data_IF_805037903280
#
_entry.id   IF_805037903280
#
_cell.length_a   1.000
_cell.length_b   1.000
_cell.length_c   1.000
_cell.angle_alpha   90.00
_cell.angle_beta   90.00
_cell.angle_gamma   90.00
#
_symmetry.space_group_name_H-M   'P 1'
#
loop_
_entity.id
_entity.type
_entity.pdbx_description
1 polymer ?
#
# COMPACT_ATOMS: atom_id res chain seq x y z
N UNK A 1 37.68 -27.10 -11.44
CA UNK A 1 38.73 -25.91 -10.94
C UNK A 1 38.82 -26.11 -9.40
N UNK A 2 39.98 -25.92 -8.63
CA UNK A 2 40.37 -26.03 -7.25
C UNK A 2 39.45 -25.05 -6.35
N UNK A 3 38.94 -24.91 -5.82
CA UNK A 3 38.20 -24.30 -5.02
C UNK A 3 39.51 -23.65 -3.95
N UNK A 4 39.95 -22.20 -3.97
CA UNK A 4 40.81 -21.62 -3.14
C UNK A 4 40.53 -21.39 -1.89
N UNK A 5 41.04 -21.82 -0.46
CA UNK A 5 40.99 -22.23 0.91
C UNK A 5 40.48 -21.60 1.21
N UNK A 6 40.77 -19.66 0.48
CA UNK A 6 40.05 -18.63 1.19
C UNK A 6 38.36 -18.43 0.69
N UNK A 7 37.88 -18.99 0.17
CA UNK A 7 36.37 -19.12 -0.89
C UNK A 7 35.98 -20.01 0.21
N UNK A 8 36.01 -20.47 0.69
CA UNK A 8 35.72 -21.84 1.59
C UNK A 8 35.57 -20.93 3.47
N UNK A 9 36.19 -20.55 3.47
CA UNK A 9 36.73 -19.65 5.06
C UNK A 9 35.71 -18.27 5.08
N UNK A 10 35.39 -17.53 3.55
CA UNK A 10 34.79 -16.85 3.42
C UNK A 10 32.85 -17.27 3.54
N UNK A 11 32.54 -18.42 2.64
CA UNK A 11 31.08 -19.27 2.77
C UNK A 11 31.28 -19.59 3.82
N UNK A 12 31.81 -20.25 4.63
CA UNK A 12 31.82 -20.90 6.05
C UNK A 12 31.43 -19.71 7.13
N UNK A 13 32.31 -18.54 7.44
CA UNK A 13 31.22 -17.68 8.14
C UNK A 13 30.23 -17.07 8.05
N UNK A 14 30.47 -16.61 6.58
CA UNK A 14 28.77 -16.20 5.67
C UNK A 14 27.60 -17.35 6.44
N UNK A 15 28.01 -18.51 6.72
CA UNK A 15 26.98 -19.82 7.02
C UNK A 15 26.58 -19.09 8.36
N UNK A 16 28.03 -19.07 9.74
CA UNK A 16 27.74 -18.92 10.66
C UNK A 16 26.91 -17.55 10.99
N UNK A 17 26.92 -16.47 10.36
CA UNK A 17 26.40 -15.43 10.39
C UNK A 17 24.59 -15.35 10.37
N UNK A 18 25.17 -16.16 9.52
CA UNK A 18 22.80 -16.42 9.34
C UNK A 18 22.71 -17.74 10.88
N UNK A 19 23.60 -18.40 11.11
CA UNK A 19 22.56 -19.27 11.92
C UNK A 19 22.74 -18.35 13.73
N UNK A 20 23.07 -17.35 13.68
CA UNK A 20 23.40 -16.93 14.44
C UNK A 20 21.73 -15.78 15.20
N UNK A 21 21.29 -16.75 16.22
CA UNK A 21 19.84 -16.43 16.67
C UNK A 21 20.03 -14.68 17.10
N UNK A 22 18.54 -13.52 17.06
CA UNK A 22 18.91 -12.31 17.31
C UNK A 22 18.31 -12.36 18.73
N UNK A 23 18.20 -13.11 19.86
CA UNK A 23 18.06 -12.96 21.00
C UNK A 23 18.59 -14.11 21.55
N UNK A 24 19.11 -14.07 23.40
CA UNK A 24 19.20 -14.80 24.07
C UNK A 24 18.56 -15.91 24.08
N UNK A 25 18.84 -17.27 24.87
CA UNK A 25 20.19 -17.45 25.19
C UNK A 25 21.42 -17.54 24.25
N UNK A 26 20.48 -17.58 22.87
CA UNK A 26 21.87 -17.34 21.49
C UNK A 26 22.09 -19.12 21.14
N UNK A 27 22.95 -19.56 20.53
CA UNK A 27 23.42 -20.67 19.60
C UNK A 27 25.09 -20.83 20.60
N UNK A 28 24.31 -22.22 20.71
CA UNK A 28 26.25 -22.61 21.57
C UNK A 28 26.91 -23.10 20.38
N UNK A 29 28.40 -23.02 20.53
CA UNK A 29 29.59 -23.05 19.49
C UNK A 29 29.53 -24.84 19.18
N UNK A 30 28.94 -25.71 19.98
CA UNK A 30 28.66 -27.04 19.78
C UNK A 30 27.24 -27.25 18.57
N UNK A 31 26.40 -26.30 18.96
CA UNK A 31 25.34 -26.56 17.89
C UNK A 31 25.42 -25.96 16.69
N UNK A 32 26.41 -24.85 16.87
CA UNK A 32 26.92 -24.38 15.03
C UNK A 32 27.60 -25.07 14.57
N UNK A 33 28.67 -25.81 15.31
CA UNK A 33 29.32 -26.79 14.54
C UNK A 33 28.87 -28.04 13.96
N UNK A 34 27.46 -28.46 14.66
CA UNK A 34 26.95 -29.53 14.09
C UNK A 34 25.87 -28.97 12.96
N UNK A 35 25.34 -28.45 13.08
CA UNK A 35 25.04 -27.30 11.30
C UNK A 35 25.70 -27.08 10.61
N UNK A 36 26.98 -26.45 11.18
CA UNK A 36 27.88 -26.24 9.68
C UNK A 36 28.71 -27.50 9.30
N UNK A 37 28.71 -28.40 9.47
CA UNK A 37 29.19 -29.77 9.42
C UNK A 37 27.82 -30.35 8.43
N UNK A 38 26.77 -30.62 8.84
CA UNK A 38 25.58 -30.69 8.36
C UNK A 38 25.42 -29.88 6.95
N UNK A 39 26.03 -28.66 6.70
CA UNK A 39 25.81 -28.10 5.67
C UNK A 39 27.25 -28.14 4.38
N UNK A 40 27.77 -29.18 4.91
CA UNK A 40 28.73 -30.08 4.22
C UNK A 40 30.21 -29.22 4.54
N UNK A 41 30.31 -28.37 5.54
CA UNK A 41 31.85 -28.37 5.53
C UNK A 41 32.52 -28.85 6.77
N UNK A 42 33.66 -29.52 6.25
CA UNK A 42 34.52 -30.26 7.02
C UNK A 42 35.79 -29.15 7.98
N UNK A 43 35.16 -28.81 9.25
CA UNK A 43 36.12 -28.49 9.92
C UNK A 43 35.82 -28.58 11.61
N UNK A 44 36.42 -28.51 12.30
CA UNK A 44 36.81 -28.41 13.75
C UNK A 44 35.81 -27.40 15.07
N UNK A 45 35.34 -27.88 16.12
CA UNK A 45 34.96 -26.86 17.03
C UNK A 45 35.64 -25.51 17.29
N UNK A 46 36.81 -26.09 17.00
CA UNK A 46 37.87 -25.05 17.47
C UNK A 46 38.04 -24.06 16.39
N UNK A 47 37.54 -23.89 15.19
CA UNK A 47 37.89 -23.61 13.91
C UNK A 47 36.47 -22.85 13.85
N UNK A 48 35.39 -23.09 14.06
CA UNK A 48 33.78 -22.54 14.54
C UNK A 48 34.13 -20.69 16.08
N UNK A 49 35.11 -21.52 17.15
CA UNK A 49 34.87 -20.75 17.62
C UNK A 49 35.77 -19.53 17.53
N UNK A 50 37.12 -19.72 16.90
CA UNK A 50 38.23 -18.70 16.01
C UNK A 50 37.07 -17.97 15.57
N UNK A 51 36.52 -18.56 14.20
CA UNK A 51 35.48 -17.54 13.46
C UNK A 51 34.77 -17.05 13.74
N UNK A 52 33.73 -17.20 14.96
CA UNK A 52 32.88 -16.30 16.00
C UNK A 52 33.66 -15.17 16.77
N UNK A 53 34.96 -15.66 17.24
CA UNK A 53 35.79 -14.16 17.97
C UNK A 53 36.57 -13.48 16.52
N UNK A 54 36.73 -13.30 15.57
CA UNK A 54 36.93 -12.72 14.54
C UNK A 54 35.99 -12.44 13.84
N UNK A 55 34.46 -12.91 14.15
CA UNK A 55 33.55 -11.88 13.30
C UNK A 55 32.92 -11.30 14.13
N UNK A 56 32.92 -11.55 15.90
CA UNK A 56 32.53 -10.04 16.18
C UNK A 56 33.51 -9.35 16.69
N UNK A 57 34.45 -8.87 16.18
CA UNK A 57 34.98 -8.14 15.82
C UNK A 57 34.46 -6.85 15.15
N UNK A 58 34.06 -7.22 13.79
CA UNK A 58 33.49 -6.56 12.75
C UNK A 58 31.88 -6.31 12.80
N UNK A 59 30.90 -7.12 13.48
CA UNK A 59 29.98 -7.56 13.29
C UNK A 59 29.07 -7.44 14.69
N UNK A 60 28.20 -6.50 15.37
CA UNK A 60 27.66 -6.64 17.00
C UNK A 60 27.08 -7.98 17.58
N UNK A 61 28.26 -9.09 17.15
CA UNK A 61 27.90 -10.16 18.09
C UNK A 61 28.03 -10.36 19.72
N UNK A 62 27.07 -10.79 20.70
CA UNK A 62 27.47 -11.04 21.73
C UNK A 62 27.52 -12.67 22.26
N UNK A 63 28.49 -13.05 23.28
CA UNK A 63 28.21 -14.38 23.80
C UNK A 63 27.69 -14.13 24.97
N UNK A 64 27.09 -14.59 25.36
CA UNK A 64 26.06 -14.92 27.11
C UNK A 64 27.10 -16.15 27.81
N UNK A 65 28.08 -14.94 28.34
CA UNK A 65 29.00 -15.78 29.28
C UNK A 65 28.13 -16.09 30.40
N UNK A 66 26.91 -15.75 30.78
CA UNK A 66 26.35 -16.34 32.28
C UNK A 66 25.44 -17.18 32.00
N UNK A 67 25.65 -17.55 31.14
CA UNK A 67 24.93 -19.05 30.56
C UNK A 67 25.62 -20.30 30.71
N UNK A 68 24.74 -21.66 31.31
CA UNK A 68 25.97 -22.83 30.85
C UNK A 68 24.94 -23.87 29.98
N UNK A 69 25.49 -24.12 28.89
CA UNK A 69 26.64 -23.24 28.19
C UNK A 69 26.59 -22.06 27.98
N UNK A 70 27.55 -21.56 27.09
CA UNK A 70 27.96 -20.34 26.70
C UNK A 70 26.72 -20.33 24.91
N UNK A 71 25.83 -19.47 24.74
CA UNK A 71 25.42 -19.06 23.51
C UNK A 71 25.88 -17.60 22.92
N UNK A 72 26.19 -17.87 21.85
CA UNK A 72 26.18 -16.54 20.63
C UNK A 72 25.06 -15.69 20.11
N UNK A 73 25.10 -14.88 20.14
CA UNK A 73 23.72 -13.77 19.42
C UNK A 73 23.85 -12.25 19.00
N UNK A 74 22.97 -11.86 18.16
CA UNK A 74 23.11 -10.42 17.71
C UNK A 74 22.93 -9.55 18.66
N UNK A 75 23.34 -8.70 19.02
CA UNK A 75 23.21 -7.46 20.01
C UNK A 75 21.94 -6.82 19.98
N UNK A 76 21.00 -6.13 20.75
CA UNK A 76 19.83 -6.05 20.36
C UNK A 76 19.83 -4.82 19.27
N UNK A 77 19.14 -4.94 17.95
CA UNK A 77 19.10 -4.09 17.23
C UNK A 77 19.93 -4.18 16.04
N UNK A 78 21.10 -5.14 16.10
CA UNK A 78 21.91 -5.55 15.00
C UNK A 78 21.38 -6.46 14.71
N UNK A 79 21.41 -7.05 13.36
CA UNK A 79 20.97 -7.78 12.06
C UNK A 79 22.13 -7.86 11.51
N UNK A 80 22.35 -8.77 10.77
CA UNK A 80 23.35 -9.04 9.22
C UNK A 80 22.41 -8.42 8.11
N UNK A 81 22.58 -6.98 8.18
CA UNK A 81 22.33 -6.64 6.76
C UNK A 81 23.22 -7.47 5.38
N UNK A 82 22.84 -8.93 5.50
CA UNK A 82 23.87 -9.44 4.36
C UNK A 82 22.81 -9.66 3.35
N UNK A 83 23.62 -9.59 2.39
CA UNK A 83 22.84 -9.45 0.79
C UNK A 83 22.74 -10.57 0.77
N UNK A 84 21.36 -11.18 0.92
CA UNK A 84 20.60 -12.32 1.20
C UNK A 84 19.42 -12.53 1.32
N UNK A 85 18.37 -11.99 0.81
CA UNK A 85 16.89 -11.97 0.93
C UNK A 85 16.62 -13.15 0.92
N UNK A 86 16.18 -13.70 2.24
CA UNK A 86 15.05 -14.81 2.34
C UNK A 86 14.21 -15.02 1.07
N UNK A 87 13.98 -16.32 0.96
CA UNK A 87 12.46 -16.46 -0.03
C UNK A 87 10.95 -16.09 0.03
N UNK A 88 11.01 -16.03 1.72
CA UNK A 88 10.02 -15.32 2.38
C UNK A 88 10.11 -13.66 1.83
N UNK A 89 11.08 -13.83 2.53
CA UNK A 89 11.26 -11.56 2.23
C UNK A 89 11.16 -11.57 0.64
N UNK A 90 11.49 -12.56 -0.16
CA UNK A 90 11.85 -12.13 -1.42
C UNK A 90 10.61 -12.28 -2.04
N UNK A 91 9.48 -13.36 -1.72
CA UNK A 91 8.50 -13.44 -2.11
C UNK A 91 7.60 -12.20 -1.47
N UNK A 92 7.60 -11.81 -0.07
CA UNK A 92 6.75 -10.14 0.69
C UNK A 92 7.12 -8.61 -0.19
N UNK A 93 8.44 -8.57 -0.74
CA UNK A 93 8.81 -7.71 -1.46
C UNK A 93 8.57 -8.06 -2.74
N UNK A 94 8.47 -8.79 -3.57
CA UNK A 94 7.52 -9.27 -4.89
C UNK A 94 5.92 -8.61 -4.61
N UNK A 95 5.38 -9.04 -4.02
CA UNK A 95 3.90 -8.78 -3.35
C UNK A 95 3.88 -7.47 -3.08
N UNK A 96 4.87 -6.34 -3.03
CA UNK A 96 4.43 -5.16 -2.20
C UNK A 96 4.98 -4.05 -2.76
N UNK A 97 5.93 -4.75 -4.23
CA UNK A 97 6.61 -3.48 -4.45
C UNK A 97 5.63 -3.24 -5.92
N UNK A 98 4.91 -3.33 -6.34
CA UNK A 98 3.98 -2.03 -6.80
C UNK A 98 3.22 -1.52 -6.32
N UNK A 99 3.15 -2.07 -5.16
CA UNK A 99 1.96 -1.14 -4.27
C UNK A 99 2.63 -0.07 -3.26
N UNK A 100 3.61 0.04 -3.57
CA UNK A 100 4.15 1.06 -2.67
C UNK A 100 5.35 1.75 -3.12
N UNK A 101 5.85 1.64 -4.54
CA UNK A 101 6.06 2.53 -5.85
C UNK A 101 5.76 3.98 -5.90
N UNK A 102 4.60 4.00 -6.18
CA UNK A 102 3.74 5.24 -6.81
C UNK A 102 3.92 6.15 -5.10
N UNK A 103 4.15 5.81 -3.92
CA UNK A 103 4.17 6.28 -2.80
C UNK A 103 5.29 6.96 -2.00
N UNK A 104 6.56 5.95 -2.51
CA UNK A 104 7.69 6.45 -2.16
C UNK A 104 8.64 7.18 -3.29
N UNK A 105 8.91 8.59 -2.58
CA UNK A 105 10.21 9.34 -3.22
C UNK A 105 11.69 8.43 -3.83
N UNK A 106 12.16 8.94 -4.83
CA UNK A 106 13.20 8.31 -5.28
C UNK A 106 14.47 8.16 -4.43
N UNK A 107 14.27 8.79 -3.32
CA UNK A 107 15.85 8.52 -2.77
C UNK A 107 15.51 7.18 -1.73
N UNK A 108 14.47 7.19 -1.36
CA UNK A 108 13.97 5.57 -0.18
C UNK A 108 14.15 5.26 -1.57
N UNK A 109 13.33 4.86 -2.99
CA UNK A 109 13.35 3.90 -3.99
C UNK A 109 15.17 3.27 -4.33
N UNK A 110 16.13 4.42 -4.31
CA UNK A 110 17.16 3.94 -4.31
C UNK A 110 17.81 3.05 -3.36
N UNK A 111 17.43 2.91 -2.07
CA UNK A 111 17.84 2.59 -1.41
C UNK A 111 17.44 0.78 -1.17
N UNK A 112 15.86 0.87 -1.63
CA UNK A 112 15.02 -0.61 -1.85
C UNK A 112 15.52 -1.43 -2.85
N UNK A 113 15.39 -0.72 -4.38
CA UNK A 113 15.89 -0.63 -5.49
C UNK A 113 16.60 -1.93 -5.34
N UNK A 114 18.04 -2.31 -4.89
CA UNK A 114 19.15 -3.55 -4.85
C UNK A 114 18.37 -4.55 -4.57
N UNK A 115 17.41 -4.55 -3.30
CA UNK A 115 16.60 -5.65 -2.76
C UNK A 115 15.35 -6.15 -3.35
N UNK A 116 14.57 -4.89 -4.48
CA UNK A 116 13.85 -5.68 -5.12
C UNK A 116 14.54 -6.75 -6.08
N UNK A 117 15.43 -5.70 -6.85
CA UNK A 117 16.42 -6.61 -7.56
C UNK A 117 16.56 -8.10 -7.84
N UNK A 118 17.41 -7.55 -6.51
CA UNK A 118 17.76 -9.04 -5.87
C UNK A 118 16.64 -9.93 -5.14
N UNK A 119 15.57 -9.43 -4.42
CA UNK A 119 14.24 -10.32 -4.46
C UNK A 119 13.75 -11.00 -6.11
N UNK A 120 13.66 -10.44 -7.22
CA UNK A 120 12.92 -10.52 -8.48
C UNK A 120 14.05 -11.73 -8.93
N UNK A 121 15.24 -11.86 -9.08
CA UNK A 121 16.46 -12.42 -9.47
C UNK A 121 16.57 -13.82 -9.02
N UNK A 122 16.51 -13.80 -7.38
CA UNK A 122 16.24 -15.16 -6.58
C UNK A 122 15.13 -15.76 -6.95
N UNK A 123 13.85 -14.99 -7.01
CA UNK A 123 12.49 -15.91 -7.59
C UNK A 123 12.67 -16.54 -8.83
N UNK A 124 12.84 -15.78 -9.91
CA UNK A 124 13.42 -16.57 -11.01
C UNK A 124 14.37 -17.32 -11.17
N UNK A 125 15.67 -17.44 -10.57
CA UNK A 125 16.66 -18.50 -10.54
C UNK A 125 15.65 -19.86 -9.51
N UNK A 126 15.26 -19.48 -8.36
CA UNK A 126 13.98 -21.06 -8.37
C UNK A 126 13.02 -20.94 -8.62
N UNK A 127 12.56 -20.62 -10.05
CA UNK A 127 10.95 -20.79 -10.50
C UNK A 127 11.17 -22.02 -10.78
N UNK A 128 11.70 -22.73 -10.93
CA UNK A 128 12.16 -24.36 -11.78
C UNK A 128 12.20 -25.22 -11.06
N UNK A 129 12.14 -25.20 -9.86
CA UNK A 129 12.64 -26.00 -8.68
C UNK A 129 11.76 -26.18 -7.48
N UNK A 130 11.02 -25.03 -7.26
CA UNK A 130 10.26 -24.28 -6.22
C UNK A 130 9.00 -24.52 -5.63
N UNK A 131 8.13 -25.58 -4.99
CA UNK A 131 6.72 -25.70 -5.02
C UNK A 131 6.24 -23.99 -4.14
N UNK A 132 7.28 -23.19 -3.51
CA UNK A 132 6.28 -22.18 -2.61
C UNK A 132 6.64 -20.78 -3.39
N UNK A 133 7.36 -21.01 -4.64
CA UNK A 133 7.34 -20.12 -5.88
C UNK A 133 6.08 -19.79 -6.29
N UNK A 134 5.11 -21.01 -7.09
CA UNK A 134 3.80 -20.76 -7.19
C UNK A 134 3.10 -20.64 -6.70
N UNK A 135 3.34 -19.76 -5.15
CA UNK A 135 2.21 -19.29 -4.75
C UNK A 135 2.08 -17.98 -5.21
N UNK A 136 3.03 -17.32 -5.73
CA UNK A 136 2.93 -15.90 -6.56
C UNK A 136 1.76 -15.74 -7.44
N UNK A 137 2.26 -17.36 -8.35
CA UNK A 137 0.58 -17.39 -9.48
C UNK A 137 -0.50 -17.63 -9.04
N UNK A 138 -0.51 -18.22 -7.26
CA UNK A 138 -1.51 -18.41 -7.14
C UNK A 138 -2.55 -17.30 -6.04
N UNK A 139 -2.05 -16.17 -5.80
CA UNK A 139 -2.31 -15.14 -5.14
C UNK A 139 -2.36 -14.05 -5.69
N UNK A 140 -3.99 -13.55 -6.21
CA UNK A 140 -3.83 -12.06 -6.18
C UNK A 140 -4.76 -11.40 -5.41
N UNK A 141 -4.56 -9.78 -5.82
CA UNK A 141 -5.67 -8.91 -4.94
C UNK A 141 -6.10 -8.43 -6.19
N UNK A 142 -7.73 -8.53 -6.35
CA UNK A 142 -8.27 -7.91 -7.32
C UNK A 142 -9.83 -6.68 -6.35
N UNK A 143 -9.14 -5.96 -7.09
CA UNK A 143 -10.32 -4.58 -6.54
C UNK A 143 -11.98 -4.77 -7.57
N UNK A 144 -12.43 -4.54 -6.51
CA UNK A 144 -13.80 -5.09 -7.13
C UNK A 144 -14.66 -4.14 -8.09
N UNK A 145 -13.85 -2.94 -8.16
CA UNK A 145 -14.14 -1.57 -9.27
C UNK A 145 -13.81 -2.16 -10.60
N UNK A 146 -14.42 -2.04 -11.65
CA UNK A 146 -13.86 -1.59 -12.97
C UNK A 146 -12.32 -1.71 -12.94
N UNK A 147 -11.32 -2.37 -13.46
CA UNK A 147 -9.87 -2.18 -13.27
C UNK A 147 -9.99 -1.26 -14.93
N UNK A 148 -9.42 0.11 -14.20
CA UNK A 148 -9.47 1.43 -15.19
C UNK A 148 -7.64 1.42 -15.12
N UNK A 149 -6.82 2.05 -16.12
CA UNK A 149 -5.82 2.08 -16.40
C UNK A 149 -5.53 3.23 -15.62
N UNK A 150 -4.36 2.86 -15.08
CA UNK A 150 -3.76 4.03 -14.01
C UNK A 150 -3.41 5.57 -15.28
N UNK A 151 -3.58 6.62 -14.84
CA UNK A 151 -2.84 7.56 -15.79
C UNK A 151 -1.79 7.49 -15.56
N UNK A 152 -0.83 8.30 -16.56
CA UNK A 152 0.43 8.33 -16.31
C UNK A 152 0.93 9.77 -15.86
N UNK A 153 2.09 10.05 -14.62
CA UNK A 153 2.58 10.82 -14.34
C UNK A 153 4.06 10.76 -14.94
N UNK A 154 4.44 12.07 -15.58
CA UNK A 154 5.86 12.09 -15.67
C UNK A 154 6.76 11.99 -14.03
N UNK A 155 7.15 11.43 -14.68
CA UNK A 155 8.51 10.89 -13.40
C UNK A 155 9.16 11.46 -12.43
N UNK A 156 9.52 12.86 -13.33
CA UNK A 156 10.38 14.06 -12.92
C UNK A 156 9.20 15.06 -12.06
N UNK A 157 7.82 14.96 -12.09
CA UNK A 157 6.57 15.91 -11.81
C UNK A 157 6.62 14.76 -10.37
N UNK A 158 6.38 13.92 -10.46
CA UNK A 158 6.13 12.93 -9.18
C UNK A 158 7.05 12.85 -8.44
N UNK A 159 8.64 12.72 -9.00
CA UNK A 159 9.82 13.05 -7.49
C UNK A 159 9.70 14.24 -6.98
N UNK A 160 9.26 15.33 -7.99
CA UNK A 160 9.25 16.57 -7.40
C UNK A 160 8.33 16.97 -6.33
N UNK A 161 7.00 16.12 -6.32
CA UNK A 161 5.81 16.02 -5.74
C UNK A 161 6.34 15.27 -4.01
N UNK A 162 6.94 14.20 -4.35
CA UNK A 162 7.33 13.31 -3.02
C UNK A 162 8.45 13.68 -2.71
N UNK A 163 9.42 14.30 -2.48
CA UNK A 163 10.05 15.64 -2.75
C UNK A 163 9.94 16.61 -1.42
N UNK A 164 9.28 17.41 -2.20
CA UNK A 164 8.36 18.15 -1.23
C UNK A 164 7.48 17.80 -0.05
N UNK A 165 6.55 16.77 -0.41
CA UNK A 165 6.66 16.42 1.10
C UNK A 165 7.29 15.73 2.22
N UNK A 166 8.64 15.30 1.90
CA UNK A 166 9.32 14.36 2.15
C UNK A 166 10.37 15.73 3.08
N UNK A 167 10.61 16.30 2.18
CA UNK A 167 11.24 17.65 3.01
C UNK A 167 10.45 19.07 3.93
N UNK A 168 9.28 18.78 3.79
CA UNK A 168 8.26 19.43 4.30
C UNK A 168 8.48 21.32 3.58
N UNK A 169 8.09 21.09 2.63
CA UNK A 169 8.61 22.31 2.07
C UNK A 169 7.34 23.10 1.08
N UNK A 170 7.35 24.41 0.84
CA UNK A 170 5.83 24.62 0.20
C UNK A 170 6.65 24.07 -1.76
N UNK A 171 5.13 24.29 -2.37
CA UNK A 171 5.37 23.35 -3.84
C UNK A 171 4.78 24.86 -4.72
N UNK A 172 5.61 25.20 -5.52
CA UNK A 172 4.86 26.13 -6.53
C UNK A 172 4.87 25.12 -7.67
N UNK A 173 3.48 25.29 -7.87
CA UNK A 173 3.43 24.62 -9.20
C UNK A 173 1.95 24.70 -10.59
N UNK A 174 1.90 24.19 -11.48
CA UNK A 174 1.05 25.00 -12.07
C UNK A 174 -0.10 23.71 -12.68
N UNK A 175 -1.10 23.36 -12.32
CA UNK A 175 -2.17 22.22 -11.98
C UNK A 175 -3.31 22.40 -13.31
N UNK A 176 -3.80 21.44 -13.95
CA UNK A 176 -5.14 21.77 -14.91
C UNK A 176 -6.22 21.09 -13.82
N UNK A 177 -6.96 21.80 -13.58
CA UNK A 177 -7.94 22.15 -13.17
C UNK A 177 -9.73 21.17 -14.09
N UNK A 178 -9.80 20.30 -14.08
CA UNK A 178 -10.73 19.09 -15.00
C UNK A 178 -12.38 19.80 -14.03
N UNK A 179 -12.79 20.66 -13.65
CA UNK A 179 -13.88 21.16 -13.16
C UNK A 179 -13.94 22.60 -13.99
N UNK A 180 -12.76 23.27 -14.17
CA UNK A 180 -12.80 24.17 -15.08
C UNK A 180 -12.69 24.73 -15.97
N UNK A 181 -11.35 23.81 -16.45
CA UNK A 181 -11.14 23.30 -17.89
C UNK A 181 -9.64 24.26 -18.24
N UNK A 182 -9.08 24.54 -17.22
CA UNK A 182 -8.64 25.97 -16.72
C UNK A 182 -6.69 25.33 -16.15
N UNK A 183 -6.12 25.50 -16.63
CA UNK A 183 -4.54 25.91 -15.78
C UNK A 183 -4.22 26.94 -15.15
N UNK A 184 -3.83 26.71 -13.75
CA UNK A 184 -3.15 27.90 -12.77
C UNK A 184 -2.06 27.28 -12.03
N UNK A 185 -1.59 28.13 -12.04
CA UNK A 185 -0.68 29.02 -11.02
C UNK A 185 -1.05 28.44 -9.65
N UNK A 186 0.00 27.46 -8.74
CA UNK A 186 -0.54 27.39 -7.55
C UNK A 186 0.79 27.47 -6.33
N UNK A 187 0.93 27.94 -5.32
CA UNK A 187 1.57 27.64 -4.10
C UNK A 187 0.49 26.55 -3.40
N UNK A 188 1.31 25.47 -2.89
CA UNK A 188 0.93 24.44 -2.31
C UNK A 188 1.63 24.04 -0.94
N UNK A 189 0.74 23.51 0.19
CA UNK A 189 1.73 23.22 1.26
C UNK A 189 1.11 22.10 1.14
N UNK A 190 1.97 20.89 0.81
CA UNK A 190 2.09 19.08 0.87
C UNK A 190 2.00 18.58 2.09
N UNK A 191 0.26 18.05 2.64
CA UNK A 191 0.37 17.44 3.48
C UNK A 191 0.57 15.72 3.73
N UNK A 192 0.16 15.04 3.12
CA UNK A 192 -0.22 14.12 2.53
C UNK A 192 -0.25 13.70 1.16
N UNK A 193 0.30 12.25 1.04
CA UNK A 193 0.14 11.58 -0.81
C UNK A 193 -0.61 10.35 -0.05
N UNK A 194 -1.44 10.46 -1.38
CA UNK A 194 -3.01 9.01 -1.04
C UNK A 194 -3.11 8.24 -2.29
N UNK A 195 -2.69 7.50 -2.27
CA UNK A 195 -3.21 6.16 -3.55
C UNK A 195 -4.82 5.82 -3.33
N UNK A 196 -5.73 6.27 -4.21
CA UNK A 196 -7.07 5.92 -4.53
C UNK A 196 -7.27 5.38 -5.76
N UNK A 197 -7.61 4.22 -5.36
CA UNK A 197 -7.61 3.26 -6.95
C UNK A 197 -6.05 3.16 -8.25
N UNK A 198 -6.52 3.79 -8.84
CA UNK A 198 -5.71 3.82 -9.73
C UNK A 198 -5.30 5.42 -9.97
N UNK A 199 -5.46 6.29 -9.13
CA UNK A 199 -5.14 7.70 -8.90
C UNK A 199 -4.73 8.02 -8.06
N UNK A 200 -3.65 8.72 -7.82
CA UNK A 200 -2.80 9.38 -6.49
C UNK A 200 -3.07 11.07 -6.54
N UNK A 201 -3.43 11.25 -4.96
CA UNK A 201 -3.81 12.72 -4.97
C UNK A 201 -2.68 13.07 -3.93
N UNK A 202 -2.40 14.26 -4.10
CA UNK A 202 -1.85 15.15 -3.08
C UNK A 202 -2.28 16.09 -2.33
N UNK A 203 -2.55 16.10 -0.94
CA UNK A 203 -3.54 16.76 0.09
C UNK A 203 -2.61 17.50 0.37
N UNK A 204 -3.27 19.22 -0.03
CA UNK A 204 -2.11 19.99 0.17
C UNK A 204 -3.70 21.04 1.02
N UNK A 205 -2.85 22.11 2.03
CA UNK A 205 -3.01 23.43 1.42
C UNK A 205 -3.44 24.73 0.56
N UNK A 206 -3.69 25.27 0.39
CA UNK A 206 -3.16 26.59 -0.79
C UNK A 206 -3.22 27.81 -0.14
N UNK A 207 -2.29 28.73 0.26
CA UNK A 207 -2.69 30.28 0.68
C UNK A 207 -3.44 30.98 -0.57
N UNK A 208 -3.87 31.96 0.08
CA UNK A 208 -4.50 32.18 1.44
C UNK A 208 -5.05 31.40 2.23
N UNK A 209 -5.67 30.34 1.82
CA UNK A 209 -6.78 29.22 2.06
C UNK A 209 -6.02 28.33 3.27
N UNK A 210 -7.12 28.05 4.47
CA UNK A 210 -6.72 26.57 4.84
C UNK A 210 -7.00 25.61 5.02
N UNK A 211 -8.44 25.68 3.98
CA UNK A 211 -9.11 24.88 3.64
C UNK A 211 -7.87 23.15 3.13
N UNK A 212 -8.17 22.72 3.38
CA UNK A 212 -7.17 20.70 2.90
C UNK A 212 -8.37 20.55 1.49
N UNK A 213 -7.45 20.55 0.34
CA UNK A 213 -7.91 20.41 -1.02
C UNK A 213 -7.39 18.75 -1.37
N UNK A 214 -7.59 18.21 -2.28
CA UNK A 214 -7.27 17.19 -3.06
C UNK A 214 -6.52 17.42 -4.75
N UNK A 215 -5.25 17.29 -4.61
CA UNK A 215 -4.65 17.53 -5.78
C UNK A 215 -4.52 15.97 -6.73
N UNK A 216 -5.11 15.60 -7.60
CA UNK A 216 -4.97 14.89 -8.66
C UNK A 216 -3.59 15.07 -9.57
N UNK A 217 -2.22 13.44 -8.85
CA UNK A 217 -1.15 14.60 -9.07
C UNK A 217 -0.90 13.78 -10.63
N UNK A 218 -1.63 13.27 -11.59
CA UNK A 218 -1.97 12.96 -13.24
C UNK A 218 -1.99 14.46 -13.55
N UNK A 219 -2.64 15.59 -12.49
CA UNK A 219 -2.99 16.82 -13.32
C UNK A 219 -1.81 18.09 -13.16
N UNK A 220 -1.22 17.57 -12.61
CA UNK A 220 0.31 18.78 -12.60
C UNK A 220 1.50 18.71 -14.04
N UNK A 221 1.60 19.99 -14.62
CA UNK A 221 1.99 20.11 -15.66
C UNK A 221 3.62 20.45 -15.27
N UNK A 222 3.45 20.91 -14.00
CA UNK A 222 4.87 21.91 -13.50
C UNK A 222 5.29 21.85 -12.31
N UNK A 223 6.15 21.54 -11.55
CA UNK A 223 5.99 21.56 -10.14
C UNK A 223 7.63 22.04 -10.11
N UNK A 224 8.28 22.83 -8.52
CA UNK A 224 9.08 23.15 -8.08
C UNK A 224 9.02 23.50 -6.95
N UNK A 225 9.95 23.17 -5.76
CA UNK A 225 10.00 23.07 -4.44
C UNK A 225 10.83 24.48 -4.02
N UNK A 226 9.74 24.67 -2.98
CA UNK A 226 10.37 26.26 -3.19
C UNK A 226 10.92 26.09 -1.77
N UNK A 227 11.82 26.97 -1.09
CA UNK A 227 12.59 27.04 -0.05
C UNK A 227 12.22 27.84 1.28
N UNK A 228 10.90 27.80 1.07
CA UNK A 228 9.58 28.14 2.50
C UNK A 228 9.45 26.62 3.15
N UNK A 229 8.96 26.40 4.53
CA UNK A 229 8.55 25.47 5.20
C UNK A 229 7.10 25.07 4.52
N UNK A 230 6.42 23.95 4.25
CA UNK A 230 5.07 24.06 4.38
C UNK A 230 4.58 24.12 5.67
N UNK A 231 2.95 24.78 5.31
CA UNK A 231 2.25 24.98 6.62
C UNK A 231 1.34 24.42 6.75
N UNK A 232 0.94 24.27 7.75
CA UNK A 232 -0.49 23.73 8.41
C UNK A 232 0.31 21.81 8.97
N UNK A 233 1.15 21.20 8.81
CA UNK A 233 1.61 20.13 9.27
C UNK A 233 1.42 19.68 10.85
N UNK A 234 1.44 20.69 11.87
CA UNK A 234 1.54 20.80 12.98
C UNK A 234 0.16 20.28 13.14
N UNK A 235 -0.66 20.68 12.43
CA UNK A 235 -2.43 20.26 12.77
C UNK A 235 -3.23 19.59 11.68
N UNK A 236 -1.98 18.99 10.99
CA UNK A 236 -2.81 17.75 10.15
C UNK A 236 -2.69 16.37 10.53
N UNK A 237 -3.78 15.41 11.09
CA UNK A 237 -3.64 14.03 11.36
C UNK A 237 -4.13 13.14 9.94
N UNK A 238 -3.46 12.23 8.94
CA UNK A 238 -3.52 11.79 7.97
C UNK A 238 -4.66 10.84 7.95
N UNK A 239 -4.69 10.18 9.68
CA UNK A 239 -5.59 9.01 10.16
C UNK A 239 -7.42 9.46 10.33
N UNK A 240 -7.29 10.41 10.83
CA UNK A 240 -8.67 11.61 10.61
C UNK A 240 -8.89 12.04 10.06
N UNK A 241 -8.30 12.72 8.60
CA UNK A 241 -8.35 13.05 7.51
C UNK A 241 -9.22 11.83 7.09
N UNK A 242 -8.53 10.95 6.65
CA UNK A 242 -9.03 9.30 6.32
C UNK A 242 -10.63 8.54 6.57
N UNK A 243 -10.57 8.98 7.99
CA UNK A 243 -11.79 8.69 8.91
C UNK A 243 -12.69 9.81 8.76
N UNK A 244 -12.64 11.06 7.96
CA UNK A 244 -13.68 11.98 7.44
C UNK A 244 -14.41 11.81 6.78
N UNK A 245 -14.26 10.64 5.94
CA UNK A 245 -14.43 10.11 4.57
C UNK A 245 -14.54 11.64 3.48
N UNK A 246 -13.40 12.17 3.50
CA UNK A 246 -12.80 13.63 2.79
C UNK A 246 -12.42 12.93 1.54
N UNK A 247 -12.35 12.04 1.10
CA UNK A 247 -11.23 11.42 -0.14
C UNK A 247 -12.69 10.71 -0.93
N UNK A 248 -14.05 10.57 -0.25
CA UNK A 248 -15.60 10.35 -1.07
C UNK A 248 -15.98 11.14 -2.00
N UNK A 249 -15.34 12.34 -1.68
CA UNK A 249 -15.86 13.69 -2.45
C UNK A 249 -16.82 13.90 -2.12
N UNK A 250 -17.64 14.97 -2.18
CA UNK A 250 -18.89 16.17 -1.83
C UNK A 250 -18.76 16.28 -0.47
N UNK A 251 -20.04 16.15 0.40
CA UNK A 251 -20.18 16.72 1.29
C UNK A 251 -20.63 15.54 2.47
N UNK A 252 -19.50 15.15 3.18
CA UNK A 252 -19.55 14.10 4.41
C UNK A 252 -20.63 14.30 5.48
N UNK A 253 -21.56 14.79 5.22
CA UNK A 253 -22.85 14.62 6.76
C UNK A 253 -23.06 13.42 6.39
N UNK A 254 -23.08 13.15 7.68
CA UNK A 254 -23.65 11.81 7.69
C UNK A 254 -25.51 11.96 8.27
N UNK A 255 -25.70 10.23 7.39
CA UNK A 255 -27.36 10.22 6.84
C UNK A 255 -27.74 9.35 7.28
N UNK A 256 -29.01 9.00 8.24
CA UNK A 256 -29.29 7.54 7.83
C UNK A 256 -29.47 7.05 6.65
N UNK A 257 -28.98 6.01 6.13
CA UNK A 257 -29.69 5.80 4.63
C UNK A 257 -30.90 4.68 5.33
N UNK A 258 -31.62 4.64 4.83
CA UNK A 258 -32.54 3.50 4.24
C UNK A 258 -33.16 3.42 3.28
N UNK A 259 -32.98 1.85 2.49
CA UNK A 259 -33.41 1.40 1.38
C UNK A 259 -34.08 0.02 1.43
N UNK A 260 -34.84 0.16 0.53
CA UNK A 260 -35.56 -1.28 -0.23
C UNK A 260 -34.44 -2.10 -0.59
N UNK A 261 -34.18 -3.53 -0.94
CA UNK A 261 -32.72 -3.72 -1.00
C UNK A 261 -33.78 -5.77 -1.43
N UNK A 262 -33.14 -6.09 -2.84
CA UNK A 262 -33.29 -7.54 -3.30
C UNK A 262 -32.52 -8.70 -2.20
N UNK A 263 -33.18 -9.70 -2.24
CA UNK A 263 -32.50 -10.66 -1.14
C UNK A 263 -30.82 -11.21 -1.89
N UNK A 264 -30.48 -11.12 -2.79
CA UNK A 264 -29.27 -11.31 -3.68
C UNK A 264 -28.53 -10.26 -2.76
N UNK A 265 -28.21 -9.06 -2.87
CA UNK A 265 -27.91 -7.91 -2.30
C UNK A 265 -28.06 -7.78 -0.96
N UNK A 266 -29.11 -7.93 -0.17
CA UNK A 266 -29.38 -8.35 1.34
C UNK A 266 -28.23 -9.59 1.92
N UNK A 267 -28.13 -10.95 1.23
CA UNK A 267 -27.17 -11.63 1.14
C UNK A 267 -25.52 -11.33 1.00
N UNK A 268 -25.16 -10.66 0.20
CA UNK A 268 -24.03 -9.85 0.02
C UNK A 268 -23.75 -9.04 1.13
N UNK A 269 -24.60 -7.86 1.60
CA UNK A 269 -24.42 -6.91 2.54
C UNK A 269 -24.19 -7.73 4.18
N UNK A 270 -24.93 -8.60 4.06
CA UNK A 270 -24.54 -9.80 5.30
C UNK A 270 -23.54 -10.37 5.90
N UNK A 271 -22.73 -10.76 4.51
CA UNK A 271 -21.18 -11.06 4.44
C UNK A 271 -20.49 -10.03 4.79
N UNK A 272 -20.11 -8.55 3.75
CA UNK A 272 -19.89 -7.52 3.43
C UNK A 272 -20.64 -6.05 3.98
N UNK A 273 -20.80 -5.66 5.10
CA UNK A 273 -21.60 -4.54 5.57
C UNK A 273 -21.33 -3.69 5.08
N UNK A 274 -22.11 -2.61 5.07
CA UNK A 274 -22.33 -0.80 4.51
C UNK A 274 -21.36 -0.29 5.97
N UNK A 275 -21.74 -0.50 6.87
CA UNK A 275 -21.05 -0.03 8.40
C UNK A 275 -22.02 -0.64 9.35
N UNK A 276 -21.10 -0.87 10.24
CA UNK A 276 -20.78 -1.21 11.82
C UNK A 276 -22.26 -1.53 12.52
N UNK A 277 -23.46 -0.34 12.51
CA UNK A 277 -24.98 -0.21 12.65
C UNK A 277 -25.53 -0.84 11.61
N UNK A 278 -25.19 -1.11 10.40
CA UNK A 278 -25.86 -1.49 9.78
C UNK A 278 -26.95 -2.88 10.01
N UNK A 279 -28.13 -2.69 9.77
CA UNK A 279 -29.47 -3.54 10.10
C UNK A 279 -30.40 -4.36 8.80
N UNK A 280 -30.64 -5.55 8.81
CA UNK A 280 -31.53 -5.75 7.67
C UNK A 280 -32.92 -6.32 7.83
N UNK A 281 -33.69 -6.01 7.50
CA UNK A 281 -35.27 -6.35 8.14
C UNK A 281 -35.74 -6.80 6.97
N UNK A 282 -36.21 -8.42 6.83
CA UNK A 282 -36.65 -9.20 5.86
C UNK A 282 -38.18 -9.05 5.54
N UNK A 283 -38.91 -8.41 4.03
CA UNK A 283 -39.69 -8.06 3.83
C UNK A 283 -40.53 -9.23 2.83
N UNK A 284 -41.82 -8.69 2.78
CA UNK A 284 -42.08 -10.08 1.70
C UNK A 284 -41.56 -10.33 -0.14
N UNK A 285 -41.23 -8.89 -0.03
CA UNK A 285 -40.38 -8.92 -1.39
C UNK A 285 -39.02 -8.42 -1.07
N UNK A 286 -38.36 -8.87 -0.60
CA UNK A 286 -37.22 -8.44 -0.26
C UNK A 286 -36.69 -8.25 1.35
N UNK A 287 -36.09 -7.07 1.41
CA UNK A 287 -35.03 -6.07 2.52
C UNK A 287 -35.25 -4.87 2.70
N UNK A 288 -35.02 -4.65 3.69
CA UNK A 288 -35.32 -2.80 4.02
C UNK A 288 -33.77 -3.09 4.88
N UNK A 289 -33.22 -2.41 4.58
CA UNK A 289 -31.35 -2.19 5.01
C UNK A 289 -31.61 -0.70 5.44
N UNK A 290 -30.94 -0.55 6.69
CA UNK A 290 -30.91 0.69 7.83
C UNK A 290 -29.60 0.66 7.47
N UNK A 291 -28.40 1.84 7.55
CA UNK A 291 -27.32 2.20 7.63
C UNK A 291 -27.02 3.44 7.83
N UNK A 292 -26.07 4.10 8.70
CA UNK A 292 -25.41 5.19 8.82
C UNK A 292 -24.27 5.19 7.61
N UNK A 293 -24.10 6.71 6.97
CA UNK A 293 -23.42 6.74 6.03
C UNK A 293 -23.45 7.81 5.62
N UNK A 294 -22.08 8.53 5.27
CA UNK A 294 -21.65 9.67 4.77
C UNK A 294 -22.13 9.72 3.28
N UNK A 295 -23.04 11.28 2.82
CA UNK A 295 -23.95 11.59 2.13
C UNK A 295 -22.68 12.27 0.32
N UNK A 296 -21.82 11.03 0.26
CA UNK A 296 -20.49 11.57 -0.56
C UNK A 296 -21.03 10.60 -2.23
N UNK A 297 -20.19 11.18 -2.76
CA UNK A 297 -20.39 10.50 -4.47
C UNK A 297 -20.39 9.74 -4.52
N UNK A 298 -19.30 9.10 -3.40
CA UNK A 298 -18.73 7.72 -3.62
C UNK A 298 -20.08 6.36 -3.56
N UNK A 299 -21.02 7.15 -2.10
CA UNK A 299 -22.25 6.58 -2.38
C UNK A 299 -23.26 6.78 -3.04
N UNK A 300 -23.31 7.58 -3.52
CA UNK A 300 -24.10 7.92 -4.97
C UNK A 300 -24.21 6.91 -5.85
N UNK A 301 -22.78 6.82 -6.31
CA UNK A 301 -22.30 6.20 -7.67
C UNK A 301 -22.72 4.69 -7.31
N UNK A 302 -21.93 3.95 -6.17
CA UNK A 302 -22.16 2.65 -5.44
C UNK A 302 -24.05 2.61 -5.66
N UNK A 303 -25.23 3.51 -5.14
CA UNK A 303 -26.15 3.36 -5.18
C UNK A 303 -26.44 2.96 -6.61
N UNK A 304 -26.04 3.67 -7.62
CA UNK A 304 -26.60 3.26 -9.06
C UNK A 304 -26.03 2.21 -9.50
N UNK A 305 -24.79 2.03 -8.84
CA UNK A 305 -24.67 0.95 -9.31
C UNK A 305 -25.56 -0.59 -9.56
N UNK A 306 -25.72 -0.46 -8.57
CA UNK A 306 -26.92 -1.48 -7.85
C UNK A 306 -28.22 -2.17 -8.26
N UNK A 307 -28.58 -0.74 -9.55
CA UNK A 307 -29.46 -0.52 -10.10
C UNK A 307 -30.79 -0.98 -9.56
N UNK A 308 -31.57 -2.07 -10.05
CA UNK A 308 -33.43 -2.51 -9.71
C UNK A 308 -32.72 -2.82 -8.55
N UNK A 309 -31.73 -3.25 -7.69
CA UNK A 309 -31.58 -4.24 -6.79
C UNK A 309 -31.78 -3.05 -5.35
N UNK A 310 -31.38 -2.32 -5.71
CA UNK A 310 -31.61 -1.02 -4.34
C UNK A 310 -32.57 0.13 -4.46
N UNK A 311 -33.31 0.18 -3.82
CA UNK A 311 -34.30 1.54 -4.33
C UNK A 311 -34.31 2.69 -2.92
N UNK A 312 -33.68 3.76 -2.83
CA UNK A 312 -34.14 4.64 -1.36
C UNK A 312 -35.10 5.11 -1.23
N UNK A 313 -35.34 4.75 0.12
CA UNK A 313 -36.34 5.08 1.00
C UNK A 313 -36.26 6.73 1.80
N UNK A 314 -35.06 6.83 2.16
CA UNK A 314 -34.29 7.84 3.05
C UNK A 314 -33.05 7.70 3.10
N UNK A 315 -32.68 9.79 2.93
CA UNK A 315 -33.56 10.63 3.22
C UNK A 315 -34.22 11.21 1.97
N UNK A 316 -34.78 11.76 1.94
CA UNK A 316 -35.80 12.40 0.67
C UNK A 316 -34.99 13.07 -0.17
N UNK A 317 -34.05 13.80 -0.06
CA UNK A 317 -33.10 14.54 -0.89
C UNK A 317 -32.45 13.53 -1.56
N UNK A 318 -31.33 12.54 -0.88
CA UNK A 318 -30.94 11.45 -1.70
C UNK A 318 -31.52 10.45 -2.65
N UNK A 319 -32.68 10.16 -1.97
CA UNK A 319 -33.67 9.75 -2.82
C UNK A 319 -34.00 10.64 -4.30
N UNK A 320 -34.45 11.55 -3.97
CA UNK A 320 -34.84 12.57 -5.29
C UNK A 320 -34.20 12.86 -5.97
N UNK A 321 -31.98 13.00 -5.63
CA UNK A 321 -31.20 13.01 -6.46
C UNK A 321 -30.99 11.80 -7.24
N UNK A 322 -31.25 10.42 -6.55
CA UNK A 322 -30.82 9.10 -7.41
C UNK A 322 -32.24 9.06 -8.15
N UNK A 323 -33.32 9.19 -8.19
CA UNK A 323 -34.59 9.48 -9.33
C UNK A 323 -34.21 10.24 -9.92
N UNK A 324 -33.88 11.65 -10.26
CA UNK A 324 -33.07 12.42 -11.62
C UNK A 324 -32.59 12.00 -12.07
N UNK A 325 -31.60 11.19 -11.66
CA UNK A 325 -30.37 10.67 -12.15
C UNK A 325 -30.72 9.64 -13.21
N UNK A 326 -31.41 8.48 -12.65
CA UNK A 326 -32.28 7.56 -13.04
C UNK A 326 -33.04 8.05 -14.06
N UNK A 327 -34.17 8.34 -14.16
CA UNK A 327 -34.70 9.31 -15.22
C UNK A 327 -34.50 10.27 -16.57
N UNK A 328 -33.20 10.83 -16.00
CA UNK A 328 -32.12 11.68 -17.40
C UNK A 328 -32.00 10.32 -17.98
N UNK A 329 -31.03 9.31 -17.17
CA UNK A 329 -30.37 8.09 -17.87
C UNK A 329 -31.43 7.60 -18.73
N UNK A 330 -32.47 7.04 -17.99
CA UNK A 330 -33.59 6.51 -19.28
C UNK A 330 -34.37 7.06 -20.45
N UNK A 331 -34.36 8.57 -20.43
CA UNK A 331 -34.49 9.46 -21.32
C UNK A 331 -33.76 9.16 -22.24
N UNK A 332 -32.60 9.24 -22.38
CA UNK A 332 -31.48 9.08 -23.34
C UNK A 332 -31.63 7.87 -24.13
N UNK A 333 -31.50 6.80 -23.30
CA UNK A 333 -31.64 5.32 -24.16
C UNK A 333 -32.97 5.22 -24.71
N UNK A 334 -34.25 6.02 -24.68
CA UNK A 334 -35.35 5.91 -25.47
C UNK A 334 -35.62 7.06 -26.75
N UNK A 335 -34.56 7.80 -26.45
CA UNK A 335 -34.53 8.93 -27.63
C UNK A 335 -33.53 8.04 -28.71
N UNK A 336 -32.49 7.08 -28.52
CA UNK A 336 -31.65 6.87 -29.46
C UNK A 336 -32.72 5.69 -30.30
N UNK A 337 -33.41 5.13 -29.68
CA UNK A 337 -34.64 4.30 -30.18
C UNK A 337 -35.55 4.94 -31.21
N UNK A 338 -35.99 6.11 -30.96
CA UNK A 338 -37.04 7.21 -31.94
C UNK A 338 -36.41 7.65 -33.32
N UNK A 339 -34.62 7.64 -33.10
CA UNK A 339 -34.20 8.01 -34.18
C UNK A 339 -34.00 6.62 -35.21
N UNK A 340 -34.01 5.52 -34.74
CA UNK A 340 -33.19 4.49 -35.43
C UNK A 340 -34.71 4.32 -36.00
N UNK A 341 -35.89 4.38 -35.50
CA UNK A 341 -37.15 4.22 -35.49
C UNK A 341 -37.77 4.71 -37.31
N UNK A 342 -37.07 6.24 -37.40
CA UNK A 342 -37.16 7.26 -38.48
C UNK A 342 -36.40 7.26 -39.31
N UNK A 343 -35.66 6.04 -39.41
CA UNK A 343 -34.53 6.21 -40.85
C UNK A 343 -34.91 4.92 -41.04
#
# INVERSE_FOLDING_TARGET
LPSSPHRNTLTRQWEILQLIPPRPPGITCADLHKKIVSAGFKVTRRTIERDLNDLSKPFALQCNDKGTPQGWYWSAGASVNLPGVSLGEALSLALIEDAIRPLLPSSMLQVLEPRFRFARQKLESLAERNQTLRWLDKVACVHPDLNLQPPQIPADILETLQEALLQEKQLRCRYYSAHNDKERELVLNPLALVQRGPVAYLICTSPPYDDIRQYATHRFRQAEILPDPADGLAHFDLQDYLASDALQFGNPSKIELQAWISDNLARLLGETPLSPDMTLEKLPDGYRLRATMSDTWQLQWWILSQSDALVVESPPSLRARIAEKLRQTAARYECEQMEKTSA
#
